data_IF_527638822136
#
_entry.id   IF_527638822136
#
_cell.length_a   1.000
_cell.length_b   1.000
_cell.length_c   1.000
_cell.angle_alpha   90.00
_cell.angle_beta   90.00
_cell.angle_gamma   90.00
#
_symmetry.space_group_name_H-M   'P 1'
#
loop_
_entity.id
_entity.type
_entity.pdbx_description
1 polymer ?
#
# COMPACT_ATOMS: atom_id res chain seq x y z
N UNK A 1 7.72 -22.51 27.65
CA UNK A 1 8.88 -21.53 27.54
C UNK A 1 8.56 -20.93 25.95
N UNK A 2 8.51 -19.57 25.95
CA UNK A 2 8.08 -19.06 24.37
C UNK A 2 9.32 -19.84 23.57
N UNK A 3 9.32 -19.94 22.64
CA UNK A 3 10.44 -20.28 21.64
C UNK A 3 10.49 -18.99 21.22
N UNK A 4 11.48 -17.95 21.03
CA UNK A 4 12.13 -17.17 20.55
C UNK A 4 12.69 -16.77 19.11
N UNK A 5 12.13 -16.41 18.13
CA UNK A 5 12.72 -16.23 16.76
C UNK A 5 13.31 -15.11 16.07
N UNK A 6 14.28 -15.25 15.81
CA UNK A 6 15.52 -13.78 15.18
C UNK A 6 14.95 -14.45 13.54
N UNK A 7 14.94 -13.12 12.44
CA UNK A 7 14.65 -12.97 11.23
C UNK A 7 15.37 -12.43 10.69
N UNK A 8 16.32 -13.31 9.88
CA UNK A 8 17.43 -12.19 9.02
C UNK A 8 16.92 -11.90 7.77
N UNK A 9 17.47 -10.63 7.36
CA UNK A 9 16.78 -10.31 6.34
C UNK A 9 18.13 -9.46 5.51
N UNK A 10 18.81 -10.51 4.52
CA UNK A 10 19.83 -10.00 3.65
C UNK A 10 19.06 -9.07 2.47
N UNK A 11 19.45 -7.57 2.31
CA UNK A 11 19.00 -6.83 1.62
C UNK A 11 20.43 -6.62 0.21
N UNK A 12 21.37 -6.89 -0.06
CA UNK A 12 22.33 -6.32 -0.24
C UNK A 12 22.35 -7.04 -2.25
N UNK A 13 20.97 -6.78 -2.63
CA UNK A 13 20.89 -6.99 -4.61
C UNK A 13 20.99 -5.95 -4.98
N UNK A 14 21.47 -5.70 -5.92
CA UNK A 14 21.75 -4.30 -7.09
C UNK A 14 20.76 -3.77 -7.67
N UNK A 15 19.65 -4.50 -7.67
CA UNK A 15 18.16 -4.02 -8.31
C UNK A 15 18.73 -4.09 -9.77
N UNK A 16 19.46 -3.96 -10.56
CA UNK A 16 19.47 -3.97 -11.66
C UNK A 16 18.81 -4.90 -12.79
N UNK A 17 18.05 -5.68 -12.86
CA UNK A 17 17.43 -6.17 -13.65
C UNK A 17 15.92 -5.55 -13.14
N UNK A 18 15.64 -4.88 -12.54
CA UNK A 18 14.29 -3.65 -12.11
C UNK A 18 15.06 -2.24 -13.05
N UNK A 19 16.02 -2.26 -13.47
CA UNK A 19 15.94 -0.83 -14.09
C UNK A 19 16.65 -0.42 -12.70
N UNK A 20 16.56 -0.08 -11.54
CA UNK A 20 16.51 0.50 -10.79
C UNK A 20 18.69 1.17 -9.98
N UNK A 21 18.74 2.46 -10.00
CA UNK A 21 19.84 2.52 -9.91
C UNK A 21 20.20 2.60 -8.35
N UNK A 22 19.13 2.29 -7.46
CA UNK A 22 19.35 2.33 -5.58
C UNK A 22 19.05 0.44 -5.42
N UNK A 23 19.82 0.26 -4.33
CA UNK A 23 19.58 -1.42 -3.93
C UNK A 23 18.06 -1.46 -3.94
N UNK A 24 17.54 -2.71 -4.73
CA UNK A 24 16.40 -3.10 -4.96
C UNK A 24 15.75 -3.36 -3.66
N UNK A 25 16.50 -3.95 -2.38
CA UNK A 25 15.69 -3.38 -1.14
C UNK A 25 14.66 -2.28 -1.10
N UNK A 26 15.17 -1.06 -1.26
CA UNK A 26 14.48 0.09 -1.35
C UNK A 26 13.73 0.66 -2.56
N UNK A 27 13.53 -0.32 -3.58
CA UNK A 27 12.27 -0.24 -4.54
C UNK A 27 10.77 0.14 -4.13
N UNK A 28 10.07 0.84 -4.34
CA UNK A 28 8.66 1.14 -3.51
C UNK A 28 7.96 0.66 -4.67
N UNK A 29 6.76 -0.07 -3.69
CA UNK A 29 5.97 -1.64 -3.97
C UNK A 29 4.89 -0.65 -3.17
N UNK A 30 4.22 0.21 -3.76
CA UNK A 30 2.24 0.82 -3.30
C UNK A 30 2.37 1.46 -2.01
N UNK A 31 3.46 2.85 -2.47
CA UNK A 31 3.99 3.32 -1.38
C UNK A 31 5.03 3.27 0.04
N UNK A 32 5.43 1.88 -0.17
CA UNK A 32 6.11 1.32 0.78
C UNK A 32 8.02 0.79 0.12
N UNK A 33 8.52 0.60 0.41
CA UNK A 33 9.77 -0.13 -0.14
C UNK A 33 9.75 -1.56 -0.07
N UNK A 34 10.09 -2.27 -0.52
CA UNK A 34 10.43 -4.24 -0.40
C UNK A 34 10.46 -4.49 0.89
N UNK A 35 11.62 -3.82 1.48
CA UNK A 35 12.09 -4.35 2.74
C UNK A 35 11.13 -3.88 3.61
N UNK A 36 10.87 -2.82 3.47
CA UNK A 36 9.50 -2.25 4.24
C UNK A 36 8.22 -3.48 4.74
N UNK A 37 8.09 -3.67 3.64
CA UNK A 37 6.27 -4.76 3.11
C UNK A 37 7.78 -5.99 4.04
N UNK A 38 8.79 -6.53 3.65
CA UNK A 38 9.40 -7.79 3.91
C UNK A 38 9.30 -8.04 5.77
N UNK A 39 9.92 -6.86 6.25
CA UNK A 39 9.71 -6.39 7.64
C UNK A 39 8.49 -6.43 8.70
N UNK A 40 7.91 -5.58 7.56
CA UNK A 40 6.55 -5.61 8.64
C UNK A 40 5.67 -7.00 7.95
N UNK A 41 5.91 -7.96 7.63
CA UNK A 41 5.20 -8.78 7.44
C UNK A 41 5.78 -10.19 8.68
N UNK A 42 7.55 -9.82 8.98
CA UNK A 42 7.78 -11.18 9.69
C UNK A 42 7.94 -10.08 11.15
N UNK A 43 7.59 -8.93 11.90
CA UNK A 43 7.49 -8.61 12.45
C UNK A 43 6.69 -8.93 13.40
N UNK A 44 5.44 -9.59 13.26
CA UNK A 44 4.38 -10.22 14.37
C UNK A 44 4.91 -11.23 14.92
N UNK A 45 6.16 -12.61 14.22
CA UNK A 45 6.64 -13.77 14.57
C UNK A 45 7.78 -13.61 14.98
N UNK A 46 8.71 -12.02 15.18
CA UNK A 46 9.88 -12.42 15.27
C UNK A 46 9.99 -11.47 16.58
N UNK A 47 11.13 -11.93 17.03
CA UNK A 47 11.39 -11.00 18.67
C UNK A 47 13.03 -10.53 18.64
N UNK A 48 13.36 -10.87 17.43
CA UNK A 48 14.65 -9.66 17.19
C UNK A 48 14.55 -9.83 15.44
N UNK A 49 14.73 -8.84 14.66
CA UNK A 49 14.63 -8.58 12.75
C UNK A 49 16.78 -8.34 13.33
N UNK A 50 16.60 -8.67 12.21
CA UNK A 50 18.73 -8.09 11.52
C UNK A 50 18.72 -7.57 9.84
N UNK A 51 18.66 -7.11 9.74
CA UNK A 51 18.94 -6.60 8.37
C UNK A 51 20.18 -6.24 7.88
N UNK A 52 20.58 -7.12 6.50
CA UNK A 52 22.17 -6.95 6.54
C UNK A 52 22.29 -5.33 4.93
N UNK A 53 21.85 -4.79 5.40
CA UNK A 53 21.76 -3.61 3.87
C UNK A 53 23.23 -3.65 3.56
N UNK A 54 23.54 -3.30 2.01
CA UNK A 54 24.53 -3.02 0.92
C UNK A 54 25.21 -2.02 2.24
N UNK A 55 26.71 -2.35 1.59
CA UNK A 55 27.27 -0.86 2.62
C UNK A 55 27.32 0.47 2.09
N UNK A 56 27.58 0.80 2.82
CA UNK A 56 26.83 2.78 2.57
C UNK A 56 25.25 2.98 2.39
N UNK A 57 24.40 1.71 2.76
CA UNK A 57 23.27 2.19 2.85
C UNK A 57 22.54 1.98 4.12
N UNK A 58 23.61 1.80 5.65
CA UNK A 58 23.15 1.23 6.91
C UNK A 58 22.26 2.27 7.41
N UNK A 59 22.93 3.73 7.10
CA UNK A 59 21.93 5.04 8.05
C UNK A 59 20.31 5.05 7.06
N UNK A 60 20.26 5.03 6.04
CA UNK A 60 19.22 4.86 5.09
C UNK A 60 18.29 4.07 5.42
N UNK A 61 18.69 2.59 5.70
CA UNK A 61 17.83 1.65 6.37
C UNK A 61 17.46 1.75 7.42
N UNK A 62 18.75 2.32 8.77
CA UNK A 62 17.84 2.54 9.86
C UNK A 62 17.00 3.19 9.98
N UNK A 63 16.80 4.51 9.62
CA UNK A 63 16.22 5.51 9.23
C UNK A 63 14.76 5.30 9.00
N UNK A 64 15.05 4.28 8.01
CA UNK A 64 13.24 3.80 7.23
C UNK A 64 12.80 2.65 8.04
N UNK A 65 13.42 1.89 8.95
CA UNK A 65 13.26 0.72 9.74
C UNK A 65 12.64 1.13 11.33
N UNK A 66 13.61 2.03 11.83
CA UNK A 66 13.40 2.11 13.01
C UNK A 66 14.41 1.72 13.94
N UNK A 67 14.13 2.07 15.24
CA UNK A 67 14.79 1.52 16.35
C UNK A 67 14.87 -0.14 16.35
N UNK A 68 13.47 -0.71 15.89
CA UNK A 68 13.25 -2.08 16.53
C UNK A 68 14.21 -2.97 15.82
N UNK A 69 14.27 -2.71 14.72
CA UNK A 69 15.14 -3.40 13.75
C UNK A 69 16.78 -3.46 13.82
N UNK A 70 17.24 -3.95 13.85
CA UNK A 70 18.93 -4.13 13.68
C UNK A 70 19.64 -3.68 12.70
N UNK A 71 19.66 -2.82 11.84
CA UNK A 71 20.60 -3.15 10.96
C UNK A 71 22.09 -3.01 10.58
N UNK A 72 22.54 -3.87 9.94
CA UNK A 72 23.74 -4.10 9.91
C UNK A 72 24.54 -4.26 8.06
N UNK A 73 25.93 -4.00 8.01
CA UNK A 73 26.43 -3.92 6.76
C UNK A 73 26.51 -5.54 6.52
N UNK A 74 26.26 -5.20 5.27
CA UNK A 74 26.07 -7.14 4.49
C UNK A 74 27.56 -6.98 4.05
N UNK A 75 27.60 -8.68 3.75
CA UNK A 75 28.50 -9.19 2.70
C UNK A 75 28.57 -8.76 1.34
N UNK A 76 29.57 -8.89 0.80
CA UNK A 76 29.81 -9.09 -0.70
C UNK A 76 28.28 -10.25 -1.39
N UNK A 77 28.44 -11.24 -0.92
CA UNK A 77 27.16 -12.12 -1.24
C UNK A 77 25.98 -12.15 -0.28
N UNK A 78 25.25 -12.89 -0.85
CA UNK A 78 23.99 -13.35 -0.06
C UNK A 78 24.47 -14.17 1.33
N UNK A 79 25.57 -15.30 1.14
CA UNK A 79 25.89 -16.46 2.16
C UNK A 79 26.45 -15.21 3.22
N UNK A 80 27.31 -14.60 2.98
CA UNK A 80 27.88 -13.50 3.60
C UNK A 80 27.18 -12.46 4.30
N UNK A 81 26.45 -11.81 3.67
CA UNK A 81 25.06 -11.15 4.84
C UNK A 81 24.87 -12.05 5.86
N UNK A 82 24.63 -13.09 5.59
CA UNK A 82 23.48 -13.90 6.87
C UNK A 82 24.77 -14.26 7.40
N UNK A 83 25.78 -14.45 7.09
CA UNK A 83 26.76 -15.07 8.03
C UNK A 83 27.06 -13.71 8.98
N UNK A 84 27.47 -12.77 8.69
CA UNK A 84 27.54 -11.12 9.34
C UNK A 84 26.47 -11.12 10.13
N UNK A 85 25.18 -11.05 10.10
CA UNK A 85 23.47 -11.21 10.46
C UNK A 85 23.70 -12.21 11.56
N UNK A 86 24.02 -13.55 11.37
CA UNK A 86 24.19 -14.70 12.48
C UNK A 86 25.04 -14.13 13.89
N UNK A 87 25.99 -13.17 13.76
CA UNK A 87 26.75 -12.72 14.72
C UNK A 87 25.90 -12.06 15.64
N UNK A 88 25.13 -11.13 15.22
CA UNK A 88 24.23 -10.48 16.20
C UNK A 88 22.56 -11.41 16.45
N UNK A 89 22.83 -12.31 15.84
CA UNK A 89 21.58 -13.41 16.78
C UNK A 89 21.92 -13.40 18.27
N UNK A 90 20.98 -12.76 19.05
CA UNK A 90 21.01 -13.00 20.34
C UNK A 90 20.33 -14.58 20.66
N UNK A 91 21.37 -14.94 22.04
CA UNK A 91 21.49 -15.95 22.47
C UNK A 91 20.44 -17.16 22.53
N UNK A 92 19.25 -16.40 23.06
CA UNK A 92 18.38 -16.78 23.45
C UNK A 92 16.98 -17.10 22.76
N UNK A 93 17.19 -16.58 21.33
CA UNK A 93 16.76 -16.75 19.89
C UNK A 93 17.00 -18.72 19.99
N UNK A 94 15.84 -19.42 19.95
CA UNK A 94 15.88 -21.07 19.63
C UNK A 94 15.96 -21.16 17.95
N UNK A 95 15.08 -20.09 17.33
CA UNK A 95 14.91 -20.42 16.02
C UNK A 95 15.72 -19.71 14.83
N UNK A 96 15.84 -19.38 13.93
CA UNK A 96 15.98 -18.11 13.00
C UNK A 96 15.53 -18.63 11.70
N UNK A 97 15.11 -17.85 11.42
CA UNK A 97 14.07 -17.51 9.70
C UNK A 97 15.28 -16.29 8.65
N UNK A 98 15.90 -16.96 7.93
CA UNK A 98 16.07 -16.07 6.52
C UNK A 98 15.11 -16.04 5.63
N UNK A 99 14.79 -14.42 5.50
CA UNK A 99 14.33 -13.98 4.34
C UNK A 99 14.58 -13.32 3.55
N UNK A 100 14.40 -13.31 2.16
CA UNK A 100 15.19 -12.41 1.46
C UNK A 100 14.30 -11.37 1.52
N UNK A 101 14.35 -10.20 0.91
CA UNK A 101 13.62 -8.97 1.21
C UNK A 101 12.71 -8.55 -0.19
N UNK A 102 13.37 -9.32 -1.29
CA UNK A 102 12.79 -9.38 -2.85
C UNK A 102 11.10 -10.30 -3.11
N UNK A 103 11.01 -11.21 -1.33
CA UNK A 103 9.87 -11.68 -1.18
C UNK A 103 8.92 -10.91 -1.05
N UNK A 104 9.12 -9.61 -0.74
CA UNK A 104 8.20 -8.39 0.18
C UNK A 104 6.63 -9.05 -0.08
N UNK A 105 5.76 -9.87 -0.05
CA UNK A 105 4.67 -10.57 0.03
C UNK A 105 4.38 -11.57 0.45
N UNK A 106 5.50 -11.99 1.03
CA UNK A 106 5.32 -13.40 1.76
C UNK A 106 4.84 -13.13 3.00
N UNK A 107 4.01 -14.28 3.51
CA UNK A 107 2.88 -13.80 4.74
C UNK A 107 3.32 -14.19 5.86
N UNK A 108 3.15 -13.59 6.85
CA UNK A 108 2.84 -14.03 8.39
C UNK A 108 2.87 -15.12 8.53
N UNK A 109 1.71 -15.74 8.03
CA UNK A 109 1.07 -17.44 8.23
C UNK A 109 2.32 -18.40 7.70
N UNK A 110 2.92 -18.07 6.34
CA UNK A 110 3.92 -18.56 5.91
C UNK A 110 5.15 -18.72 6.90
N UNK A 111 5.58 -17.83 7.87
CA UNK A 111 6.38 -17.98 8.49
C UNK A 111 6.10 -18.49 9.72
N UNK A 112 4.99 -18.80 10.87
CA UNK A 112 4.64 -19.27 11.12
C UNK A 112 4.19 -20.85 11.11
N UNK A 113 3.73 -21.30 9.86
CA UNK A 113 3.78 -22.35 9.41
C UNK A 113 5.26 -23.62 9.20
N UNK A 114 6.28 -22.46 9.12
CA UNK A 114 7.36 -22.77 9.10
C UNK A 114 7.88 -23.00 10.66
N UNK A 115 7.98 -22.10 11.15
CA UNK A 115 8.08 -21.70 12.89
C UNK A 115 7.05 -23.47 13.64
N UNK A 116 6.01 -23.39 13.40
CA UNK A 116 5.01 -24.62 13.86
C UNK A 116 5.73 -25.79 13.52
N UNK A 117 6.81 -25.98 12.48
CA UNK A 117 7.28 -27.43 11.81
C UNK A 117 8.61 -27.17 12.62
N UNK A 118 9.11 -26.50 12.68
CA UNK A 118 10.33 -26.55 13.98
C UNK A 118 10.07 -26.83 14.75
N UNK A 119 8.52 -26.52 15.83
CA UNK A 119 8.18 -26.63 17.07
C UNK A 119 7.84 -28.28 17.66
N UNK A 120 7.93 -28.40 16.28
CA UNK A 120 6.89 -30.10 15.67
C UNK A 120 8.55 -30.89 16.29
N UNK A 121 9.45 -30.29 15.84
CA UNK A 121 10.52 -31.13 16.24
C UNK A 121 11.96 -31.35 15.17
N UNK A 122 11.20 -30.96 13.49
CA UNK A 122 11.96 -30.33 12.69
C UNK A 122 13.18 -29.70 12.92
N UNK A 123 14.64 -29.91 12.30
CA UNK A 123 15.96 -28.90 12.77
C UNK A 123 15.56 -28.04 11.12
N UNK A 124 15.39 -27.92 10.13
CA UNK A 124 15.21 -27.31 9.12
C UNK A 124 14.09 -27.42 8.34
N UNK A 125 13.29 -26.33 8.00
CA UNK A 125 11.69 -26.05 7.13
C UNK A 125 12.17 -25.02 6.03
N UNK A 126 11.79 -25.46 5.08
CA UNK A 126 11.77 -24.40 3.54
C UNK A 126 10.60 -24.22 2.71
N UNK A 127 9.81 -23.57 2.60
CA UNK A 127 8.52 -23.58 2.00
C UNK A 127 8.96 -23.93 0.44
N UNK A 128 8.02 -24.56 -0.55
CA UNK A 128 8.18 -24.67 -1.73
C UNK A 128 6.73 -24.70 -2.78
N UNK A 129 6.53 -24.49 -3.89
CA UNK A 129 5.94 -24.82 -4.71
C UNK A 129 5.47 -26.04 -5.47
N UNK A 130 4.87 -26.47 -6.10
CA UNK A 130 4.77 -27.41 -7.60
C UNK A 130 5.34 -26.38 -8.10
N UNK A 131 6.17 -27.69 -9.15
CA UNK A 131 6.60 -26.85 -10.17
C UNK A 131 5.64 -27.09 -11.57
N UNK A 132 5.68 -26.06 -11.96
CA UNK A 132 3.61 -25.94 -13.22
C UNK A 132 4.72 -26.29 -14.74
N UNK A 133 5.64 -25.89 -15.14
CA UNK A 133 6.39 -26.13 -15.97
C UNK A 133 7.73 -27.43 -16.50
N UNK A 134 7.72 -28.22 -17.76
CA UNK A 134 8.53 -28.64 -18.07
C UNK A 134 9.85 -28.23 -17.84
N UNK A 135 10.74 -28.88 -16.73
CA UNK A 135 12.03 -28.16 -16.59
C UNK A 135 12.70 -29.41 -17.35
N UNK A 136 13.76 -28.70 -18.28
CA UNK A 136 15.21 -28.80 -18.94
C UNK A 136 16.32 -28.59 -17.87
N UNK A 137 17.18 -29.73 -18.20
CA UNK A 137 18.32 -29.26 -17.50
C UNK A 137 19.15 -29.20 -19.33
N UNK A 138 20.09 -28.32 -19.39
CA UNK A 138 20.85 -27.99 -20.57
C UNK A 138 22.68 -27.89 -19.94
N UNK A 139 23.04 -28.20 -20.99
CA UNK A 139 24.63 -28.05 -20.96
C UNK A 139 25.06 -26.70 -21.40
N UNK A 140 26.32 -26.10 -21.16
CA UNK A 140 26.75 -24.96 -21.80
C UNK A 140 26.38 -24.11 -22.63
N UNK A 141 26.23 -25.16 -23.75
CA UNK A 141 25.74 -24.75 -25.39
C UNK A 141 24.37 -24.45 -25.65
N UNK A 142 23.33 -24.65 -24.21
CA UNK A 142 21.95 -24.91 -24.05
C UNK A 142 21.48 -26.04 -24.90
N UNK A 143 21.78 -27.18 -25.15
CA UNK A 143 21.51 -28.16 -25.54
C UNK A 143 20.72 -29.19 -24.21
N UNK A 144 19.47 -29.56 -24.55
CA UNK A 144 18.83 -30.44 -23.48
C UNK A 144 19.53 -31.77 -23.11
N UNK A 145 20.31 -31.89 -21.68
CA UNK A 145 20.84 -33.66 -21.44
C UNK A 145 19.78 -33.97 -20.33
N UNK A 146 19.07 -33.25 -19.92
CA UNK A 146 17.79 -33.91 -18.80
C UNK A 146 16.82 -33.42 -18.74
N UNK A 147 15.40 -34.36 -18.83
CA UNK A 147 14.08 -34.20 -18.12
C UNK A 147 13.63 -34.32 -17.07
N UNK A 148 13.85 -33.68 -15.95
CA UNK A 148 13.99 -33.79 -14.80
C UNK A 148 12.20 -34.16 -14.23
N UNK A 149 11.80 -35.14 -13.46
CA UNK A 149 10.24 -35.79 -13.09
C UNK A 149 10.17 -34.76 -11.72
N UNK A 150 9.30 -33.55 -12.79
CA UNK A 150 8.54 -32.67 -12.19
C UNK A 150 7.78 -32.92 -11.01
N UNK A 151 7.00 -33.88 -11.03
CA UNK A 151 6.50 -34.25 -9.21
C UNK A 151 7.72 -34.21 -8.00
N UNK A 152 8.70 -34.31 -8.66
CA UNK A 152 9.56 -34.55 -7.59
C UNK A 152 10.62 -32.98 -7.46
N UNK A 153 10.08 -32.08 -7.75
CA UNK A 153 10.50 -30.70 -7.57
C UNK A 153 9.81 -30.07 -7.10
N UNK A 154 10.75 -28.80 -6.70
CA UNK A 154 9.64 -27.67 -6.13
C UNK A 154 10.77 -26.67 -6.43
N UNK A 155 9.52 -25.44 -6.51
CA UNK A 155 10.52 -24.11 -6.40
C UNK A 155 10.58 -23.60 -5.18
N UNK A 156 11.54 -23.95 -4.36
CA UNK A 156 12.32 -22.91 -3.44
C UNK A 156 11.57 -21.50 -2.89
N UNK A 157 11.25 -20.97 -1.58
CA UNK A 157 10.82 -19.67 -1.25
C UNK A 157 11.76 -19.62 0.18
N UNK A 158 11.50 -18.13 0.17
CA UNK A 158 12.03 -17.82 1.56
C UNK A 158 10.31 -17.31 2.54
N UNK A 159 10.26 -17.05 3.84
CA UNK A 159 11.35 -17.76 4.75
C UNK A 159 11.70 -19.07 4.92
N UNK A 160 13.29 -19.24 5.07
CA UNK A 160 13.33 -20.77 5.38
C UNK A 160 14.33 -20.64 6.98
N UNK A 161 13.40 -21.56 7.53
CA UNK A 161 13.51 -21.62 9.14
C UNK A 161 14.46 -23.03 9.85
N UNK A 162 15.17 -23.28 10.27
CA UNK A 162 16.14 -23.57 11.00
C UNK A 162 16.48 -23.27 12.56
N UNK A 163 16.28 -24.49 13.23
CA UNK A 163 17.38 -24.21 14.26
C UNK A 163 18.29 -23.21 14.52
N UNK A 164 18.66 -22.25 15.72
CA UNK A 164 19.93 -21.46 15.40
C UNK A 164 21.42 -22.14 15.54
N UNK A 165 21.39 -23.29 16.36
CA UNK A 165 22.89 -24.35 16.55
C UNK A 165 22.98 -24.65 15.55
N UNK A 166 21.99 -25.52 14.27
CA UNK A 166 22.12 -25.79 13.09
C UNK A 166 22.54 -25.19 12.28
N UNK A 167 22.19 -23.76 12.24
CA UNK A 167 22.30 -22.57 11.01
C UNK A 167 23.82 -22.07 11.26
N UNK A 168 23.72 -21.87 12.76
CA UNK A 168 25.16 -21.51 13.18
C UNK A 168 26.29 -22.39 12.74
N UNK A 169 26.45 -23.96 13.09
CA UNK A 169 26.78 -24.56 12.42
C UNK A 169 27.35 -24.61 11.17
N UNK A 170 26.20 -24.26 10.20
CA UNK A 170 25.98 -24.59 8.66
C UNK A 170 26.79 -23.79 8.28
N UNK A 171 26.59 -22.18 8.65
CA UNK A 171 27.45 -20.92 8.19
C UNK A 171 28.99 -20.77 8.68
N UNK A 172 29.53 -22.13 9.70
CA UNK A 172 31.26 -21.91 9.53
C UNK A 172 32.07 -22.54 8.63
N UNK A 173 31.15 -23.20 7.46
CA UNK A 173 31.67 -23.31 6.41
C UNK A 173 32.00 -21.97 5.15
N UNK A 174 33.02 -22.08 4.02
CA UNK A 174 33.48 -20.99 3.63
C UNK A 174 32.53 -20.92 2.30
N UNK A 175 32.30 -21.89 1.94
CA UNK A 175 31.12 -22.21 0.65
C UNK A 175 29.91 -20.78 0.27
N UNK A 176 29.81 -20.57 -1.03
CA UNK A 176 28.82 -19.44 -1.25
C UNK A 176 27.83 -20.02 -2.26
N UNK A 177 26.50 -19.81 -1.61
CA UNK A 177 25.59 -20.68 -1.92
C UNK A 177 24.14 -20.37 -2.44
N UNK A 178 23.14 -20.49 -2.65
CA UNK A 178 22.09 -20.21 -3.46
C UNK A 178 21.19 -19.79 -2.72
N UNK A 179 20.83 -20.86 -1.41
CA UNK A 179 20.21 -20.73 -0.12
C UNK A 179 20.53 -21.27 1.06
N UNK A 180 20.69 -21.11 2.60
CA UNK A 180 20.88 -21.64 3.08
C UNK A 180 20.71 -22.96 3.73
N UNK A 181 19.63 -23.62 2.73
CA UNK A 181 19.46 -25.04 2.87
C UNK A 181 20.15 -25.67 2.36
N UNK A 182 20.87 -25.38 1.45
CA UNK A 182 21.97 -26.38 0.75
C UNK A 182 23.09 -26.45 1.31
N UNK A 183 23.38 -25.28 2.42
CA UNK A 183 24.65 -25.44 3.68
C UNK A 183 24.09 -26.67 4.48
N UNK A 184 22.97 -26.72 4.99
CA UNK A 184 22.55 -27.82 5.64
C UNK A 184 22.39 -29.23 5.42
N UNK A 185 22.22 -29.15 4.16
CA UNK A 185 22.16 -30.44 2.90
C UNK A 185 23.12 -31.16 2.73
N UNK A 186 24.33 -30.42 2.79
CA UNK A 186 25.54 -30.72 3.08
C UNK A 186 26.41 -31.20 4.48
N UNK A 187 25.80 -31.10 5.48
CA UNK A 187 26.18 -31.58 6.45
C UNK A 187 25.10 -32.95 6.76
N UNK A 188 24.51 -33.50 5.93
CA UNK A 188 23.62 -35.13 5.87
C UNK A 188 22.23 -34.32 6.75
N UNK A 189 21.49 -33.28 6.76
CA UNK A 189 20.77 -32.77 7.29
C UNK A 189 19.68 -33.19 7.33
N UNK A 190 18.13 -33.61 6.87
CA UNK A 190 17.20 -33.75 5.97
C UNK A 190 16.75 -32.20 6.23
N UNK A 191 16.08 -31.82 5.32
CA UNK A 191 15.32 -30.14 5.18
C UNK A 191 13.64 -30.86 4.51
N UNK A 192 12.66 -29.92 5.66
CA UNK A 192 11.87 -30.51 5.58
C UNK A 192 10.94 -29.17 4.74
N UNK A 193 10.11 -30.10 3.28
CA UNK A 193 9.83 -28.99 2.34
C UNK A 193 7.86 -29.14 2.81
N UNK A 194 7.33 -28.08 3.31
CA UNK A 194 6.10 -27.48 3.31
C UNK A 194 5.66 -26.70 2.25
N UNK A 195 4.08 -26.44 2.04
CA UNK A 195 3.50 -25.40 0.96
C UNK A 195 4.27 -24.42 1.07
N UNK A 196 4.48 -24.02 0.12
CA UNK A 196 5.15 -22.30 0.11
C UNK A 196 3.67 -21.96 -0.46
N UNK A 197 3.64 -20.23 -0.69
CA UNK A 197 2.80 -19.45 -1.41
C UNK A 197 3.12 -18.72 -2.30
N UNK A 198 1.83 -18.57 -3.45
CA UNK A 198 2.22 -17.88 -4.63
C UNK A 198 2.49 -16.63 -5.00
N UNK A 199 1.89 -15.62 -3.36
CA UNK A 199 1.65 -14.20 -3.38
C UNK A 199 4.00 -14.16 -2.77
N UNK A 200 4.33 -15.39 -2.50
CA UNK A 200 5.84 -15.11 -1.85
C UNK A 200 6.76 -15.06 -2.92
N UNK A 201 6.38 -14.86 -4.04
CA UNK A 201 7.40 -15.56 -5.27
C UNK A 201 8.43 -13.86 -5.31
N UNK A 202 9.62 -14.05 -5.91
CA UNK A 202 10.33 -13.42 -5.59
C UNK A 202 10.56 -12.04 -6.69
N UNK A 203 10.38 -10.35 -6.45
CA UNK A 203 10.11 -9.75 -7.62
C UNK A 203 11.67 -9.26 -7.87
N UNK A 204 12.02 -9.71 -8.93
CA UNK A 204 13.21 -9.26 -9.71
C UNK A 204 12.88 -8.61 -11.10
N UNK A 205 11.96 -8.77 -11.78
CA UNK A 205 11.68 -7.61 -13.06
C UNK A 205 10.99 -6.71 -13.01
N UNK A 206 10.89 -5.56 -13.50
CA UNK A 206 9.48 -4.89 -13.94
C UNK A 206 8.11 -5.74 -13.68
N UNK A 207 7.73 -6.50 -14.57
CA UNK A 207 7.04 -7.41 -14.45
C UNK A 207 6.41 -8.06 -13.08
N UNK A 208 7.14 -8.39 -12.65
CA UNK A 208 7.31 -9.08 -11.03
C UNK A 208 6.47 -8.12 -10.07
N UNK A 209 6.90 -6.27 -10.43
CA UNK A 209 6.61 -5.81 -9.31
C UNK A 209 5.43 -5.25 -9.69
N UNK A 210 5.19 -4.78 -11.05
CA UNK A 210 3.18 -5.30 -11.60
C UNK A 210 2.65 -5.94 -11.52
N UNK A 211 2.66 -7.51 -11.04
CA UNK A 211 2.00 -8.06 -10.50
C UNK A 211 2.16 -8.16 -8.91
N UNK A 212 3.30 -7.77 -8.31
CA UNK A 212 3.38 -7.73 -6.68
C UNK A 212 2.00 -6.41 -6.42
N UNK A 213 2.12 -4.88 -7.37
CA UNK A 213 1.65 -3.89 -7.59
C UNK A 213 -0.12 -4.66 -7.48
N UNK A 214 0.09 -5.12 -8.57
CA UNK A 214 -2.15 -5.40 -8.39
C UNK A 214 -2.24 -6.47 -7.53
N UNK A 215 -1.21 -7.38 -6.99
CA UNK A 215 -1.99 -8.34 -5.87
C UNK A 215 -1.87 -7.63 -4.55
N UNK A 216 -1.43 -6.70 -4.55
CA UNK A 216 -1.76 -5.53 -3.09
C UNK A 216 -3.11 -4.85 -3.30
N UNK A 217 -3.10 -4.46 -4.11
CA UNK A 217 -4.21 -3.20 -4.68
C UNK A 217 -5.82 -4.07 -4.84
N UNK A 218 -5.38 -5.56 -5.06
CA UNK A 218 -6.57 -6.22 -5.20
C UNK A 218 -6.76 -7.02 -4.21
N UNK A 219 -6.35 -6.76 -2.92
CA UNK A 219 -6.51 -7.18 -1.55
C UNK A 219 -7.93 -6.51 -1.91
N UNK A 220 -8.86 -7.44 -0.63
CA UNK A 220 -10.28 -7.16 0.18
C UNK A 220 -10.28 -6.18 1.06
N UNK A 221 -9.20 -5.83 1.58
CA UNK A 221 -8.60 -4.72 2.41
C UNK A 221 -8.20 -3.17 1.78
N UNK A 222 -7.82 -3.58 0.60
CA UNK A 222 -7.37 -2.49 0.15
C UNK A 222 -8.63 -2.03 -1.82
N UNK A 223 -9.68 -2.38 -1.26
CA UNK A 223 -10.83 -1.60 -1.98
C UNK A 223 -10.62 -0.30 -2.79
N UNK A 224 -11.04 -0.03 -4.14
CA UNK A 224 -11.56 0.86 -4.50
C UNK A 224 -12.86 1.36 -3.88
N UNK A 225 -13.22 2.31 -3.15
CA UNK A 225 -14.32 2.76 -2.60
C UNK A 225 -15.21 4.02 -3.65
N UNK A 226 -16.35 3.49 -4.35
CA UNK A 226 -17.00 5.03 -4.86
C UNK A 226 -18.01 5.51 -4.18
N UNK A 227 -18.15 6.81 -4.30
CA UNK A 227 -18.79 7.36 -3.35
C UNK A 227 -20.11 8.00 -4.72
N UNK A 228 -21.41 8.31 -4.26
CA UNK A 228 -21.78 9.59 -4.91
C UNK A 228 -22.64 11.05 -3.69
N UNK A 229 -22.28 12.00 -4.41
CA UNK A 229 -23.09 13.20 -3.12
C UNK A 229 -24.25 13.95 -4.08
N UNK A 230 -25.17 14.39 -3.68
CA UNK A 230 -26.11 15.33 -4.52
C UNK A 230 -26.14 16.48 -3.45
N UNK A 231 -26.13 18.03 -3.82
CA UNK A 231 -26.56 18.91 -3.06
C UNK A 231 -27.92 19.70 -3.88
N UNK A 232 -29.04 20.37 -3.34
CA UNK A 232 -29.93 21.15 -4.36
C UNK A 232 -29.78 22.51 -3.28
N UNK A 233 -30.26 23.77 -4.00
CA UNK A 233 -30.79 24.99 -2.87
C UNK A 233 -31.48 25.73 -4.26
N UNK A 234 -32.10 26.19 -3.90
CA UNK A 234 -32.75 27.78 -4.45
C UNK A 234 -32.43 28.68 -4.25
N UNK A 235 -32.78 29.53 -5.01
CA UNK A 235 -31.93 30.62 -4.92
C UNK A 235 -32.74 31.73 -3.96
N UNK A 236 -32.21 32.37 -3.42
CA UNK A 236 -32.36 33.36 -2.40
C UNK A 236 -33.34 34.08 -3.07
N UNK A 237 -34.33 34.20 -1.96
CA UNK A 237 -35.33 35.85 -2.34
C UNK A 237 -34.79 37.04 -2.22
N UNK A 238 -33.76 37.32 -1.27
CA UNK A 238 -32.70 38.15 -0.79
C UNK A 238 -31.81 38.33 -1.87
N UNK A 239 -31.79 39.46 -3.00
CA UNK A 239 -30.91 39.15 -4.25
C UNK A 239 -29.53 39.95 -3.93
N UNK A 240 -29.02 40.09 -2.30
CA UNK A 240 -27.92 40.83 -1.86
C UNK A 240 -27.31 39.73 -1.47
N UNK A 241 -27.36 38.25 -1.45
CA UNK A 241 -27.34 37.32 -1.22
C UNK A 241 -25.41 36.75 -1.93
N UNK A 242 -24.85 37.11 -1.64
CA UNK A 242 -23.38 36.41 -2.15
C UNK A 242 -23.72 35.18 -2.48
N UNK A 243 -23.64 34.82 -4.17
CA UNK A 243 -23.19 33.83 -4.68
C UNK A 243 -21.88 33.04 -4.39
N UNK A 244 -21.86 32.18 -4.09
CA UNK A 244 -20.67 30.74 -3.85
C UNK A 244 -20.68 29.93 -4.59
N UNK A 245 -20.20 28.80 -5.58
CA UNK A 245 -20.04 27.70 -6.45
C UNK A 245 -19.02 27.52 -6.88
N UNK A 246 -18.96 26.11 -6.68
CA UNK A 246 -17.56 25.31 -6.92
C UNK A 246 -16.29 26.21 -6.66
N UNK A 247 -16.58 26.80 -5.21
CA UNK A 247 -15.12 27.27 -4.28
C UNK A 247 -14.94 28.64 -4.80
N UNK A 248 -15.98 29.06 -5.48
CA UNK A 248 -15.67 30.64 -6.21
C UNK A 248 -16.69 31.42 -5.64
N UNK A 249 -16.69 32.94 -5.57
CA UNK A 249 -17.58 33.66 -5.65
C UNK A 249 -17.52 34.77 -6.64
N UNK A 250 -19.08 34.62 -7.03
CA UNK A 250 -19.16 35.13 -8.52
C UNK A 250 -19.91 36.32 -8.26
N UNK A 251 -19.44 37.35 -8.91
CA UNK A 251 -20.23 38.47 -8.56
C UNK A 251 -21.51 38.57 -9.09
N UNK A 252 -22.31 39.38 -9.39
CA UNK A 252 -23.86 39.80 -9.84
C UNK A 252 -24.45 38.62 -10.35
N UNK A 253 -24.44 37.33 -9.72
CA UNK A 253 -25.40 36.34 -9.65
C UNK A 253 -25.89 36.36 -7.98
N UNK A 254 -27.15 36.00 -8.02
CA UNK A 254 -28.30 35.42 -7.15
C UNK A 254 -27.67 34.39 -6.00
N UNK A 255 -27.32 34.90 -5.28
CA UNK A 255 -26.89 33.53 -4.27
C UNK A 255 -28.06 32.65 -3.77
N UNK A 256 -27.13 31.42 -2.99
CA UNK A 256 -28.71 30.24 -2.72
C UNK A 256 -29.14 30.53 -1.22
N UNK A 257 -30.86 30.25 -0.98
CA UNK A 257 -30.79 30.28 0.38
C UNK A 257 -30.22 28.71 1.12
N UNK A 258 -29.29 28.72 1.69
CA UNK A 258 -29.31 27.31 3.05
C UNK A 258 -28.14 28.18 4.28
N UNK A 259 -27.50 27.71 5.15
CA UNK A 259 -27.15 27.79 6.55
C UNK A 259 -25.84 28.08 6.81
N UNK A 260 -25.28 27.41 5.34
CA UNK A 260 -23.39 27.91 5.03
C UNK A 260 -23.75 29.37 4.08
N UNK A 261 -22.57 29.16 2.83
CA UNK A 261 -22.20 29.40 1.94
C UNK A 261 -23.25 29.23 1.01
N UNK A 262 -23.69 28.25 0.89
CA UNK A 262 -24.48 27.59 -0.20
C UNK A 262 -23.78 26.67 -1.19
N UNK A 263 -22.72 26.72 -1.34
CA UNK A 263 -21.65 26.43 -2.39
C UNK A 263 -22.12 24.69 -2.67
N UNK A 264 -23.22 24.73 -3.79
CA UNK A 264 -23.65 23.06 -4.27
C UNK A 264 -22.68 22.32 -4.53
N UNK A 265 -21.75 22.78 -5.10
CA UNK A 265 -20.80 21.88 -5.61
C UNK A 265 -20.32 20.99 -4.68
N UNK A 266 -19.29 22.03 -3.64
CA UNK A 266 -18.60 21.75 -2.43
C UNK A 266 -19.39 20.69 -1.63
N UNK A 267 -20.41 21.07 -1.47
CA UNK A 267 -21.48 20.11 -0.54
C UNK A 267 -21.56 18.57 -1.15
N UNK A 268 -21.96 18.66 -2.71
CA UNK A 268 -22.07 17.20 -3.25
C UNK A 268 -20.61 16.64 -2.95
N UNK A 269 -19.13 17.38 -3.48
CA UNK A 269 -18.08 16.40 -3.15
C UNK A 269 -17.91 15.91 -2.02
N UNK A 270 -18.44 16.81 -0.75
CA UNK A 270 -18.18 16.21 0.71
C UNK A 270 -19.36 14.83 1.19
N UNK A 271 -20.42 14.90 0.18
CA UNK A 271 -21.29 13.96 0.56
C UNK A 271 -20.15 12.64 -0.41
N UNK A 272 -20.27 13.09 -1.84
CA UNK A 272 -19.19 12.15 -1.94
C UNK A 272 -18.26 11.39 -1.71
N UNK A 273 -17.58 12.15 -0.64
CA UNK A 273 -16.31 11.96 0.13
C UNK A 273 -17.00 10.65 0.93
N UNK A 274 -17.48 11.55 1.80
CA UNK A 274 -17.99 10.70 2.61
C UNK A 274 -18.66 9.53 2.98
N UNK A 275 -19.67 9.33 1.85
CA UNK A 275 -20.31 8.16 1.26
C UNK A 275 -19.23 6.79 0.82
N UNK A 276 -18.30 7.76 -0.21
CA UNK A 276 -17.17 6.67 -0.14
C UNK A 276 -16.43 6.21 0.86
N UNK A 277 -16.15 6.90 1.70
CA UNK A 277 -15.58 6.28 2.96
C UNK A 277 -16.17 5.95 4.00
N UNK A 278 -17.46 5.39 4.11
CA UNK A 278 -18.44 5.02 5.07
C UNK A 278 -18.77 5.74 6.66
N UNK A 279 -18.57 7.28 5.58
CA UNK A 279 -18.61 8.41 7.17
C UNK A 279 -19.55 8.95 6.98
N UNK A 280 -20.82 8.50 6.43
CA UNK A 280 -21.88 9.18 6.57
C UNK A 280 -22.59 10.21 5.45
N UNK A 281 -23.12 11.80 5.73
CA UNK A 281 -23.05 12.24 4.71
C UNK A 281 -22.69 13.62 5.23
N UNK A 282 -22.87 15.13 4.65
CA UNK A 282 -22.71 16.34 5.58
C UNK A 282 -23.38 16.49 6.97
N UNK A 283 -24.73 16.62 6.75
CA UNK A 283 -25.06 16.67 7.90
C UNK A 283 -24.77 16.17 9.46
N UNK A 284 -24.79 14.77 9.10
CA UNK A 284 -23.97 13.76 10.36
C UNK A 284 -22.66 14.29 10.90
N UNK A 285 -21.82 15.06 9.87
CA UNK A 285 -20.67 15.23 10.26
C UNK A 285 -20.40 16.43 10.50
N UNK A 286 -20.99 17.21 9.94
CA UNK A 286 -20.70 19.37 10.36
C UNK A 286 -21.92 19.52 10.74
N UNK A 287 -23.26 18.95 10.86
CA UNK A 287 -24.54 19.08 11.65
C UNK A 287 -25.22 21.06 11.23
N UNK A 288 -26.43 21.07 11.16
CA UNK A 288 -26.84 22.21 11.37
C UNK A 288 -27.01 23.34 12.69
N UNK A 289 -26.38 22.60 13.91
CA UNK A 289 -26.77 22.96 14.87
C UNK A 289 -25.42 23.67 15.67
N UNK A 290 -24.38 23.19 14.68
CA UNK A 290 -22.54 23.35 15.70
C UNK A 290 -21.98 24.52 15.09
N UNK A 291 -21.68 25.79 16.41
CA UNK A 291 -21.56 26.75 16.18
C UNK A 291 -20.11 26.65 15.29
N UNK A 292 -19.50 25.73 14.97
CA UNK A 292 -18.21 25.61 14.26
C UNK A 292 -18.00 26.32 13.22
N UNK A 293 -19.29 25.27 12.28
CA UNK A 293 -19.78 25.22 10.65
C UNK A 293 -20.81 26.78 10.70
N UNK A 294 -21.66 27.78 11.27
CA UNK A 294 -22.09 28.47 10.99
C UNK A 294 -21.15 29.31 10.25
N UNK A 295 -22.14 29.78 8.96
CA UNK A 295 -21.29 30.52 7.94
C UNK A 295 -19.94 29.93 7.61
N UNK A 296 -19.21 28.34 7.42
CA UNK A 296 -18.67 27.95 6.83
C UNK A 296 -18.66 27.95 5.49
N UNK A 297 -17.32 28.08 4.84
CA UNK A 297 -17.48 28.03 3.39
C UNK A 297 -16.81 26.71 2.72
N UNK A 298 -18.07 26.30 1.46
CA UNK A 298 -17.85 25.42 1.04
C UNK A 298 -16.24 24.80 1.02
N UNK A 299 -15.26 25.54 1.03
CA UNK A 299 -13.91 25.54 0.55
C UNK A 299 -13.29 24.95 2.02
N UNK A 300 -13.83 25.57 3.43
CA UNK A 300 -13.97 25.26 4.58
C UNK A 300 -13.76 23.76 4.50
N UNK A 301 -15.15 23.68 4.36
CA UNK A 301 -15.89 22.10 4.80
C UNK A 301 -15.10 20.83 3.55
N UNK A 302 -15.07 21.26 2.08
CA UNK A 302 -14.24 20.38 1.51
C UNK A 302 -12.75 20.07 2.58
N UNK A 303 -12.13 20.60 2.83
CA UNK A 303 -10.53 20.80 3.47
C UNK A 303 -10.71 19.99 4.97
N UNK A 304 -11.77 20.02 5.65
CA UNK A 304 -11.92 19.21 7.05
C UNK A 304 -12.11 18.09 6.35
N UNK A 305 -13.42 17.47 5.11
CA UNK A 305 -13.64 16.44 5.05
C UNK A 305 -12.57 15.58 4.30
N UNK A 306 -11.92 16.89 3.28
CA UNK A 306 -10.73 15.33 3.08
C UNK A 306 -9.68 15.17 4.29
N UNK A 307 -9.33 15.93 5.02
CA UNK A 307 -9.09 15.32 6.53
C UNK A 307 -9.36 14.15 7.38
N UNK A 308 -10.78 13.89 7.41
CA UNK A 308 -11.38 12.75 8.01
C UNK A 308 -11.21 11.66 6.80
N UNK A 309 -11.41 12.08 5.86
CA UNK A 309 -11.50 10.39 4.56
C UNK A 309 -9.75 10.37 4.11
N UNK A 310 -8.83 11.57 5.18
CA UNK A 310 -7.17 11.12 5.09
C UNK A 310 -7.30 10.02 6.48
N UNK A 311 -7.95 11.09 7.84
CA UNK A 311 -7.97 9.94 8.86
C UNK A 311 -8.69 7.96 9.03
N UNK A 312 -9.14 8.49 7.80
CA UNK A 312 -9.91 7.37 7.98
C UNK A 312 -9.72 5.83 6.98
N UNK A 313 -8.08 6.24 6.88
CA UNK A 313 -7.12 5.61 5.86
C UNK A 313 -7.50 5.85 4.34
N UNK A 314 -7.98 6.41 3.59
CA UNK A 314 -8.18 6.66 2.65
C UNK A 314 -7.43 7.59 1.75
N UNK A 315 -6.95 7.63 1.13
CA UNK A 315 -6.81 8.87 0.05
C UNK A 315 -7.32 8.87 -1.18
N UNK A 316 -8.13 10.64 -1.71
CA UNK A 316 -8.75 10.98 -3.14
C UNK A 316 -8.18 10.56 -3.87
N UNK A 317 -8.18 9.56 -4.82
CA UNK A 317 -7.67 9.69 -6.13
C UNK A 317 -8.49 10.47 -7.33
N UNK A 318 -9.63 10.94 -7.29
CA UNK A 318 -10.22 11.76 -8.41
C UNK A 318 -11.60 11.87 -7.92
N UNK A 319 -12.45 13.27 -7.91
CA UNK A 319 -13.05 13.86 -7.72
C UNK A 319 -13.97 14.16 -9.45
N UNK A 320 -15.29 14.17 -9.31
CA UNK A 320 -16.32 14.67 -10.68
C UNK A 320 -17.26 15.33 -10.15
N UNK A 321 -17.37 16.48 -10.41
CA UNK A 321 -18.31 17.25 -10.16
C UNK A 321 -19.29 17.83 -11.89
N UNK A 322 -20.72 17.55 -11.77
CA UNK A 322 -21.85 17.79 -12.43
C UNK A 322 -22.68 19.06 -11.98
N UNK A 323 -22.43 19.84 -12.38
CA UNK A 323 -23.58 21.04 -12.06
C UNK A 323 -24.66 21.35 -12.87
N UNK A 324 -26.18 21.37 -12.27
CA UNK A 324 -27.19 21.58 -13.15
C UNK A 324 -27.70 23.02 -12.77
N UNK A 325 -27.53 23.30 -13.90
CA UNK A 325 -28.94 25.06 -13.94
C UNK A 325 -28.51 25.81 -14.58
N UNK A 326 -29.12 27.43 -14.60
CA UNK A 326 -29.03 28.36 -16.04
C UNK A 326 -27.68 29.44 -15.34
N UNK A 327 -27.22 29.79 -14.23
CA UNK A 327 -26.68 30.42 -13.61
C UNK A 327 -25.85 29.89 -12.25
N UNK A 328 -24.85 30.44 -12.19
CA UNK A 328 -23.57 31.08 -12.86
C UNK A 328 -23.14 30.13 -14.12
N UNK A 329 -22.48 30.90 -15.51
CA UNK A 329 -21.99 30.24 -16.53
C UNK A 329 -20.51 29.47 -16.54
N UNK A 330 -20.65 28.25 -15.89
CA UNK A 330 -19.40 27.88 -15.01
C UNK A 330 -18.25 27.68 -16.53
N UNK A 331 -18.31 27.42 -17.79
CA UNK A 331 -17.81 27.23 -18.38
C UNK A 331 -16.39 28.59 -18.56
N UNK A 332 -16.85 29.86 -18.33
CA UNK A 332 -16.33 31.09 -18.52
C UNK A 332 -14.98 30.85 -17.37
N UNK A 333 -15.01 30.48 -15.87
CA UNK A 333 -14.36 30.34 -14.80
C UNK A 333 -13.54 29.05 -14.15
N UNK A 334 -13.89 27.90 -15.68
CA UNK A 334 -14.51 26.21 -14.88
C UNK A 334 -12.57 25.84 -14.68
N UNK A 335 -11.42 26.47 -14.97
CA UNK A 335 -9.95 26.55 -14.32
C UNK A 335 -10.03 27.12 -13.07
N UNK A 336 -10.62 28.02 -12.81
CA UNK A 336 -10.60 28.97 -11.32
C UNK A 336 -10.77 27.57 -10.63
N UNK A 337 -12.38 26.83 -10.99
CA UNK A 337 -13.03 26.01 -10.24
C UNK A 337 -11.77 25.00 -9.67
N UNK A 338 -11.92 24.42 -10.98
CA UNK A 338 -10.88 22.93 -10.75
C UNK A 338 -9.91 23.60 -9.96
N UNK A 339 -9.00 24.43 -9.99
CA UNK A 339 -7.90 24.93 -9.23
C UNK A 339 -8.59 24.69 -7.86
N UNK A 340 -9.53 25.84 -7.22
CA UNK A 340 -9.63 26.88 -6.34
C UNK A 340 -10.61 24.89 -5.63
N UNK A 341 -11.53 23.59 -5.85
CA UNK A 341 -11.85 22.92 -5.59
C UNK A 341 -10.68 21.56 -5.08
N UNK A 342 -9.51 21.27 -6.47
CA UNK A 342 -8.87 20.29 -6.53
C UNK A 342 -7.36 21.15 -4.90
N UNK A 343 -7.06 22.63 -4.75
CA UNK A 343 -6.52 22.47 -3.33
C UNK A 343 -7.41 22.46 -2.32
N UNK A 344 -8.27 22.49 -2.06
CA UNK A 344 -9.12 22.31 -1.04
C UNK A 344 -9.33 20.75 -0.75
N UNK A 345 -9.27 19.68 -1.88
CA UNK A 345 -8.96 18.69 -1.48
C UNK A 345 -7.23 18.26 -1.54
N UNK A 346 -6.36 19.27 -1.57
CA UNK A 346 -4.87 18.24 -1.16
C UNK A 346 -4.29 18.34 -2.09
N UNK A 347 -4.63 18.67 -3.36
CA UNK A 347 -4.14 18.87 -4.83
C UNK A 347 -4.86 17.53 -5.33
N UNK A 348 -5.73 17.13 -5.27
CA UNK A 348 -6.63 15.53 -5.65
C UNK A 348 -7.36 16.17 -7.16
N UNK A 349 -7.02 15.10 -8.35
CA UNK A 349 -7.72 15.81 -9.88
C UNK A 349 -9.13 15.91 -9.19
N UNK A 350 -9.86 16.85 -9.82
CA UNK A 350 -10.85 17.72 -10.02
C UNK A 350 -11.65 17.22 -11.11
N UNK A 351 -12.47 17.44 -11.83
CA UNK A 351 -13.20 17.34 -12.71
C UNK A 351 -14.73 17.91 -12.50
N UNK A 352 -14.85 19.69 -13.23
CA UNK A 352 -16.26 20.36 -13.13
C UNK A 352 -16.55 20.51 -14.29
N UNK A 353 -17.87 19.61 -14.13
CA UNK A 353 -18.86 19.83 -15.55
C UNK A 353 -20.26 20.64 -15.12
N UNK A 354 -20.81 21.36 -16.20
CA UNK A 354 -22.18 21.78 -16.34
C UNK A 354 -23.10 22.14 -17.37
N UNK A 355 -24.17 21.82 -16.81
CA UNK A 355 -25.25 21.27 -18.50
C UNK A 355 -26.45 22.11 -17.30
N UNK A 356 -27.42 22.76 -18.68
CA UNK A 356 -28.80 22.84 -18.40
C UNK A 356 -29.91 21.68 -18.00
N UNK A 357 -31.41 22.17 -17.68
CA UNK A 357 -32.62 21.40 -18.23
C UNK A 357 -33.25 21.33 -19.42
N UNK A 358 -32.82 22.80 -20.15
CA UNK A 358 -33.83 22.98 -21.10
C UNK A 358 -35.16 23.15 -20.80
N UNK A 359 -35.09 24.43 -19.42
CA UNK A 359 -36.38 24.71 -19.58
C UNK A 359 -37.20 24.14 -18.51
N UNK A 360 -37.01 22.84 -18.13
CA UNK A 360 -37.25 21.39 -17.41
C UNK A 360 -37.16 21.80 -15.88
N UNK A 361 -38.32 21.20 -15.32
CA UNK A 361 -37.90 21.52 -13.44
C UNK A 361 -37.62 22.61 -12.82
N UNK A 362 -37.47 22.58 -11.72
CA UNK A 362 -37.13 24.06 -10.55
C UNK A 362 -35.67 24.59 -11.37
N UNK A 363 -34.40 23.28 -12.06
CA UNK A 363 -33.55 24.42 -12.35
C UNK A 363 -33.73 24.86 -13.73
N UNK A 364 -34.37 24.52 -14.66
CA UNK A 364 -34.34 24.80 -15.87
C UNK A 364 -35.33 26.17 -15.89
N UNK A 365 -36.41 25.72 -14.87
CA UNK A 365 -37.15 27.44 -14.72
C UNK A 365 -36.52 28.72 -13.84
N UNK A 366 -34.83 28.44 -13.99
CA UNK A 366 -34.51 29.48 -13.04
C UNK A 366 -34.81 29.48 -11.16
N UNK A 367 -35.51 28.14 -10.49
CA UNK A 367 -35.42 28.81 -9.29
C UNK A 367 -34.65 28.02 -8.40
N UNK A 368 -33.59 27.44 -8.80
CA UNK A 368 -32.46 27.07 -7.80
C UNK A 368 -31.11 26.45 -8.51
N UNK A 369 -30.40 25.65 -8.04
CA UNK A 369 -29.75 24.77 -8.63
C UNK A 369 -29.00 23.73 -8.01
N UNK A 370 -28.82 23.11 -8.85
CA UNK A 370 -28.35 21.59 -8.10
C UNK A 370 -26.57 20.89 -8.52
N UNK A 371 -26.35 20.36 -7.83
CA UNK A 371 -24.55 19.58 -8.28
C UNK A 371 -25.02 17.59 -7.42
N UNK A 372 -24.43 16.88 -8.68
CA UNK A 372 -24.02 15.74 -8.27
C UNK A 372 -22.44 15.42 -8.70
N UNK A 373 -21.61 14.77 -7.80
CA UNK A 373 -20.90 14.21 -7.64
C UNK A 373 -20.57 13.04 -6.92
N UNK A 374 -19.35 12.62 -7.86
CA UNK A 374 -18.60 11.39 -7.40
C UNK A 374 -17.34 11.27 -6.68
N UNK A 375 -16.57 10.38 -6.09
CA UNK A 375 -15.21 10.08 -5.65
C UNK A 375 -15.05 8.93 -6.00
N UNK A 376 -13.83 8.78 -5.76
CA UNK A 376 -12.98 7.40 -5.81
C UNK A 376 -12.01 8.14 -5.08
N UNK A 377 -12.35 7.45 -4.10
CA UNK A 377 -10.90 6.83 -3.04
C UNK A 377 -9.62 5.56 -3.17
N UNK A 378 -9.35 5.54 -3.12
CA UNK A 378 -8.10 5.01 -2.80
C UNK A 378 -7.99 4.44 -1.53
N UNK A 379 -7.05 3.24 -0.54
CA UNK A 379 -6.51 2.87 0.76
C UNK A 379 -4.99 3.66 0.51
N UNK A 380 -4.72 3.99 1.60
CA UNK A 380 -3.66 5.07 1.88
C UNK A 380 -2.95 3.86 2.47
N UNK A 381 -2.13 3.02 1.91
CA UNK A 381 -1.28 2.03 2.24
C UNK A 381 -0.13 2.47 3.20
N UNK A 382 0.25 3.85 3.78
CA UNK A 382 1.48 4.09 4.47
C UNK A 382 0.25 3.89 6.08
N UNK A 383 -0.68 4.08 6.14
CA UNK A 383 -1.79 3.83 7.43
C UNK A 383 -1.93 2.66 8.29
N UNK A 384 -1.42 2.26 9.02
CA UNK A 384 -2.73 0.61 9.35
C UNK A 384 -4.18 0.97 9.20
N UNK A 385 -4.07 -0.26 8.52
CA UNK A 385 -6.06 -0.39 8.44
C UNK A 385 -7.05 -0.31 9.01
N UNK A 386 -8.03 0.47 8.92
CA UNK A 386 -8.80 1.15 9.97
C UNK A 386 -9.69 -0.50 10.24
N UNK A 387 -9.44 -0.66 11.67
CA UNK A 387 -10.07 -2.13 12.33
C UNK A 387 -11.92 -1.79 12.54
#
# INVERSE_FOLDING_TARGET
VSDLVAVIIPAGGSGERLGAKIPKALVQLVGKTLIEHAVANMAPIANQIIVAAPAGYEEQFQNLLGSEVTVITGGLTRTLSVKSALTHVAKENDYILVHDAARALATTDLAMRIIDSLRAGEKAVIPGLEVTDTIKRIDVDNYVTKTPIRSKLRAIQTPQGFTRKLLMKAHSSPDDVTDDASLVEDRGVDVKVILGESRAFKITTMDDLAIAQNMLIANPDNQLRVGIGTDTHAFASDQKRAMWLAGLFWPNEIGVDGHSDGDVAAHAICDALFSAASLGDLGSNFGTSDPKYAGASGVQLLKECAERVGNAGYLINNVAVQIIGNHPKIANRRAEAIYALSQALGGAPVSVSATTTDGLGFTGEGQGISAIATALLIPNLLLPSPR
#
